data_IF_252188473553
#
_entry.id   IF_252188473553
#
_cell.length_a   1.000
_cell.length_b   1.000
_cell.length_c   1.000
_cell.angle_alpha   90.00
_cell.angle_beta   90.00
_cell.angle_gamma   90.00
#
_symmetry.space_group_name_H-M   'P 1'
#
loop_
_entity.id
_entity.type
_entity.pdbx_description
1 polymer ?
#
# COMPACT_ATOMS: atom_id res chain seq x y z
N UNK A 1 68.66 -13.26 -14.65
CA UNK A 1 67.26 -13.60 -13.90
C UNK A 1 66.95 -12.24 -13.77
N UNK A 2 65.75 -11.90 -14.20
CA UNK A 2 64.20 -11.21 -14.02
C UNK A 2 64.08 -11.22 -12.58
N UNK A 3 63.45 -9.51 -12.36
CA UNK A 3 62.73 -9.41 -11.10
C UNK A 3 61.98 -8.31 -11.08
N UNK A 4 60.45 -8.41 -11.32
CA UNK A 4 59.67 -7.68 -11.62
C UNK A 4 59.10 -6.63 -10.81
N UNK A 5 58.31 -5.32 -10.93
CA UNK A 5 57.92 -4.25 -10.33
C UNK A 5 57.00 -4.53 -9.30
N UNK A 6 56.88 -3.76 -8.34
CA UNK A 6 55.77 -3.42 -6.99
C UNK A 6 55.68 -2.06 -7.04
N UNK A 7 54.09 -1.80 -7.63
CA UNK A 7 53.96 -0.72 -7.26
C UNK A 7 52.50 -0.90 -6.33
N UNK A 8 52.59 -0.26 -5.26
CA UNK A 8 51.64 -0.65 -3.94
C UNK A 8 50.65 0.50 -4.29
N UNK A 9 49.59 0.13 -5.25
CA UNK A 9 48.67 1.37 -5.57
C UNK A 9 47.80 0.97 -4.34
N UNK A 10 47.49 1.29 -3.36
CA UNK A 10 46.62 1.43 -2.30
C UNK A 10 45.27 1.41 -2.83
N UNK A 11 44.17 0.91 -3.52
CA UNK A 11 43.23 1.15 -4.21
C UNK A 11 41.97 1.10 -2.78
N UNK A 12 41.85 2.68 -1.96
CA UNK A 12 40.54 2.37 -1.36
C UNK A 12 39.23 2.20 -1.97
N UNK A 13 39.29 1.23 -2.39
CA UNK A 13 37.70 1.60 -3.44
C UNK A 13 36.13 1.04 -1.84
N UNK A 14 36.08 2.07 -0.85
CA UNK A 14 35.06 2.26 -0.31
C UNK A 14 34.08 2.39 -1.02
N UNK A 15 33.20 1.21 -0.75
CA UNK A 15 31.80 0.82 -1.05
C UNK A 15 30.64 1.20 0.45
N UNK A 16 30.13 2.06 0.66
CA UNK A 16 28.60 1.81 1.52
C UNK A 16 27.73 1.18 1.42
N UNK A 17 27.63 0.36 1.82
CA UNK A 17 26.25 -0.43 1.66
C UNK A 17 25.16 0.01 3.47
N UNK A 18 24.18 0.58 2.90
CA UNK A 18 23.08 1.29 3.86
C UNK A 18 21.89 0.07 4.04
N UNK A 19 21.69 -0.62 4.94
CA UNK A 19 20.36 -1.42 5.23
C UNK A 19 19.17 -1.01 5.72
N UNK A 20 18.16 -0.67 5.49
CA UNK A 20 17.04 -0.31 6.41
C UNK A 20 15.95 -1.51 6.44
N UNK A 21 15.45 -1.39 7.86
CA UNK A 21 14.69 -2.50 8.03
C UNK A 21 13.98 -1.89 9.65
N UNK A 22 12.23 -2.64 9.27
CA UNK A 22 12.01 -2.10 10.66
C UNK A 22 11.43 -3.68 11.34
N UNK A 23 11.96 -4.05 12.22
CA UNK A 23 11.46 -5.50 13.02
C UNK A 23 10.26 -5.23 13.61
N UNK A 24 9.02 -6.12 13.12
CA UNK A 24 7.75 -5.68 14.15
C UNK A 24 7.46 -6.95 14.23
N UNK A 25 6.62 -7.41 15.76
CA UNK A 25 6.72 -8.39 16.07
C UNK A 25 4.82 -8.40 15.68
N UNK A 26 4.83 -8.86 14.33
CA UNK A 26 3.59 -9.33 13.81
C UNK A 26 4.09 -10.81 13.19
N UNK A 27 3.21 -11.84 13.03
CA UNK A 27 3.16 -12.92 12.35
C UNK A 27 3.64 -12.88 10.84
N UNK A 28 3.37 -11.73 10.49
CA UNK A 28 3.42 -11.77 8.67
C UNK A 28 4.68 -10.43 8.81
N UNK A 29 5.41 -10.72 7.84
CA UNK A 29 5.88 -8.91 7.10
C UNK A 29 4.87 -8.59 6.01
N UNK A 30 4.62 -7.27 6.16
CA UNK A 30 4.39 -6.32 4.90
C UNK A 30 5.18 -6.75 3.62
N UNK A 31 4.68 -6.74 2.26
CA UNK A 31 5.44 -6.47 1.54
C UNK A 31 5.97 -5.55 0.79
N UNK A 32 7.35 -4.83 0.61
CA UNK A 32 7.96 -3.50 0.42
C UNK A 32 7.07 -2.54 -0.52
N UNK A 33 6.94 -3.71 -1.30
CA UNK A 33 5.90 -2.85 -2.41
C UNK A 33 4.68 -2.25 -2.12
N UNK A 34 3.93 -2.96 -1.44
CA UNK A 34 2.83 -2.80 -0.72
C UNK A 34 2.80 -1.49 0.52
N UNK A 35 3.91 -1.26 0.68
CA UNK A 35 4.46 0.07 1.77
C UNK A 35 4.00 1.20 1.03
N UNK A 36 4.27 0.97 -0.22
CA UNK A 36 3.94 2.71 -0.96
C UNK A 36 3.38 2.33 -2.55
N UNK A 37 2.16 2.07 -2.38
CA UNK A 37 1.46 1.84 -3.70
C UNK A 37 0.99 2.73 -4.46
N UNK A 38 1.05 3.36 -5.72
CA UNK A 38 0.24 4.52 -6.60
C UNK A 38 -0.48 3.99 -7.23
N UNK A 39 -1.94 4.40 -7.22
CA UNK A 39 -2.85 3.91 -8.48
C UNK A 39 -3.34 5.21 -9.09
N UNK A 40 -2.61 5.00 -10.04
CA UNK A 40 -2.84 6.17 -11.39
C UNK A 40 -4.39 5.78 -12.00
N UNK A 41 -5.28 7.21 -12.00
CA UNK A 41 -6.36 6.81 -12.06
C UNK A 41 -6.26 7.92 -13.58
N UNK A 42 -5.62 8.18 -14.21
CA UNK A 42 -5.06 8.90 -15.39
C UNK A 42 -5.99 10.41 -15.58
N UNK A 43 -6.41 10.56 -16.33
CA UNK A 43 -7.52 11.98 -16.51
C UNK A 43 -9.03 11.47 -16.79
N UNK A 44 -9.63 11.91 -15.43
CA UNK A 44 -10.81 11.30 -15.13
C UNK A 44 -11.34 12.41 -15.52
N UNK A 45 -12.58 12.80 -16.40
CA UNK A 45 -13.12 13.85 -16.90
C UNK A 45 -14.27 14.70 -15.57
N UNK A 46 -14.87 15.72 -15.93
CA UNK A 46 -15.72 15.77 -14.73
C UNK A 46 -17.38 15.47 -15.14
N UNK A 47 -17.06 15.51 -16.51
CA UNK A 47 -18.42 14.65 -17.32
C UNK A 47 -19.14 13.55 -17.09
N UNK A 48 -17.98 12.66 -16.94
CA UNK A 48 -17.81 11.16 -15.95
C UNK A 48 -18.48 10.95 -14.39
N UNK A 49 -17.86 11.80 -13.76
CA UNK A 49 -18.68 11.77 -12.90
C UNK A 49 -19.23 12.85 -12.31
N UNK A 50 -19.74 13.51 -13.14
CA UNK A 50 -21.23 14.27 -12.83
C UNK A 50 -22.31 13.44 -12.45
N UNK A 51 -23.18 13.89 -11.78
CA UNK A 51 -24.74 12.68 -11.41
C UNK A 51 -24.92 11.35 -10.65
N UNK A 52 -23.07 11.45 -10.02
CA UNK A 52 -23.06 10.05 -8.92
C UNK A 52 -22.24 9.12 -10.34
N UNK A 53 -21.81 9.36 -11.37
CA UNK A 53 -21.05 8.69 -12.23
C UNK A 53 -19.40 8.57 -11.69
N UNK A 54 -19.20 7.54 -12.02
CA UNK A 54 -17.48 6.82 -11.22
C UNK A 54 -16.64 7.03 -12.35
N UNK A 55 -15.45 6.74 -12.33
CA UNK A 55 -14.10 6.36 -12.95
C UNK A 55 -14.05 4.71 -13.43
N UNK A 56 -13.48 4.21 -14.13
CA UNK A 56 -13.28 3.15 -14.37
C UNK A 56 -12.80 2.72 -13.49
N UNK A 57 -12.71 1.18 -12.52
CA UNK A 57 -12.03 0.31 -11.44
C UNK A 57 -11.14 0.06 -11.49
N UNK A 58 -10.10 0.19 -10.48
CA UNK A 58 -8.79 0.07 -10.38
C UNK A 58 -9.34 -1.00 -9.30
N UNK A 59 -8.25 -2.20 -9.49
CA UNK A 59 -7.92 -2.77 -7.90
C UNK A 59 -6.18 -2.68 -7.54
N UNK A 60 -6.19 -2.89 -6.46
CA UNK A 60 -4.73 -3.34 -5.66
C UNK A 60 -4.90 -4.12 -4.90
N UNK A 61 -3.89 -4.51 -4.40
CA UNK A 61 -3.47 -5.69 -3.46
C UNK A 61 -2.65 -5.54 -2.37
N UNK A 62 -3.11 -5.62 -1.22
CA UNK A 62 -1.96 -5.47 0.38
C UNK A 62 -1.86 -7.24 0.15
N UNK A 63 -0.39 -7.66 0.46
CA UNK A 63 0.24 -8.97 0.68
C UNK A 63 0.72 -9.01 1.87
N UNK A 64 0.55 -9.90 2.97
CA UNK A 64 1.27 -10.10 3.71
C UNK A 64 1.95 -11.25 3.57
N UNK A 65 3.39 -11.40 3.12
CA UNK A 65 4.30 -12.21 3.44
C UNK A 65 4.42 -12.97 4.84
N UNK A 66 5.31 -14.47 4.20
CA UNK A 66 5.49 -15.23 5.39
C UNK A 66 5.33 -15.38 6.61
N UNK A 67 3.44 -15.33 6.68
CA UNK A 67 3.14 -15.58 7.70
C UNK A 67 2.62 -16.65 8.61
N UNK A 68 3.33 -16.49 9.87
CA UNK A 68 3.33 -17.80 10.20
C UNK A 68 2.27 -17.70 11.40
N UNK A 69 1.03 -18.61 11.59
CA UNK A 69 0.10 -18.55 12.76
C UNK A 69 0.49 -19.16 13.86
N UNK A 70 1.55 -19.12 14.66
CA UNK A 70 1.68 -19.77 15.58
C UNK A 70 1.28 -18.93 17.16
N UNK A 71 1.54 -17.38 16.28
CA UNK A 71 1.18 -15.95 17.36
C UNK A 71 0.00 -15.14 17.34
N UNK A 72 -0.60 -15.24 15.71
CA UNK A 72 -1.79 -14.63 14.87
C UNK A 72 -2.46 -15.30 14.07
N UNK A 73 -3.75 -15.98 14.36
CA UNK A 73 -4.48 -16.65 12.67
C UNK A 73 -5.24 -15.65 12.32
N UNK A 74 -5.39 -14.17 12.54
CA UNK A 74 -6.50 -13.32 11.64
C UNK A 74 -5.49 -12.02 11.36
N UNK A 75 -5.99 -11.54 10.26
CA UNK A 75 -5.58 -10.10 9.87
C UNK A 75 -6.77 -9.08 10.54
N UNK A 76 -6.55 -7.69 10.36
CA UNK A 76 -6.82 -6.51 10.50
C UNK A 76 -6.19 -5.63 9.67
N UNK A 77 -7.10 -5.08 8.68
CA UNK A 77 -6.71 -3.72 8.10
C UNK A 77 -7.65 -2.73 8.48
N UNK A 78 -6.84 -1.62 8.47
CA UNK A 78 -7.86 -0.01 9.12
C UNK A 78 -6.82 0.89 8.00
N UNK A 79 -7.77 1.45 7.36
CA UNK A 79 -7.33 2.38 6.69
C UNK A 79 -7.42 4.15 7.00
N UNK A 80 -6.75 4.72 7.03
CA UNK A 80 -6.66 6.53 7.90
C UNK A 80 -6.16 7.83 6.05
N UNK A 81 -6.68 8.39 6.72
CA UNK A 81 -6.32 9.34 5.42
C UNK A 81 -7.29 10.69 4.94
N UNK A 82 -6.85 12.21 4.92
CA UNK A 82 -8.05 12.67 4.75
C UNK A 82 -9.00 12.74 3.49
N UNK A 83 -10.31 12.72 4.10
CA UNK A 83 -11.58 12.54 3.43
C UNK A 83 -12.38 14.02 2.97
N UNK A 84 -13.20 13.47 2.02
CA UNK A 84 -13.93 14.36 1.42
C UNK A 84 -15.29 14.77 2.71
N UNK A 85 -15.34 16.05 2.53
CA UNK A 85 -16.42 16.68 3.72
C UNK A 85 -17.88 16.24 3.44
N UNK A 86 -18.89 15.24 4.31
CA UNK A 86 -20.10 14.90 4.18
C UNK A 86 -20.09 14.05 3.80
N UNK A 87 -18.68 13.26 3.38
CA UNK A 87 -18.94 11.35 3.10
C UNK A 87 -18.94 10.45 3.87
N UNK A 88 -19.31 10.42 5.18
CA UNK A 88 -18.84 9.27 6.10
C UNK A 88 -17.53 9.06 6.28
N UNK A 89 -16.41 9.42 5.21
CA UNK A 89 -15.29 8.89 5.62
C UNK A 89 -15.32 8.03 4.53
N UNK A 90 -16.57 7.53 3.42
CA UNK A 90 -16.10 6.76 3.06
C UNK A 90 -15.59 7.37 1.73
N UNK A 91 -14.94 8.56 1.57
CA UNK A 91 -14.37 9.14 0.18
C UNK A 91 -13.36 9.43 0.58
N UNK A 92 -11.86 9.07 0.19
CA UNK A 92 -10.82 10.02 -0.07
C UNK A 92 -11.00 11.38 -0.47
N UNK A 93 -10.26 12.45 0.37
CA UNK A 93 -9.89 13.92 -0.29
C UNK A 93 -9.36 13.90 -1.58
N UNK A 94 -9.93 14.78 -2.60
CA UNK A 94 -8.95 14.98 -4.06
C UNK A 94 -7.67 15.77 -3.45
N UNK A 95 -6.38 15.62 -3.43
CA UNK A 95 -5.65 16.81 -3.36
C UNK A 95 -5.56 17.75 -4.69
N UNK A 96 -5.65 18.95 -4.75
CA UNK A 96 -6.16 19.61 -6.01
C UNK A 96 -7.10 20.68 -6.01
N UNK A 97 -7.31 21.03 -7.26
CA UNK A 97 -8.29 22.03 -7.53
C UNK A 97 -9.94 21.51 -7.76
N UNK A 98 -9.90 19.96 -8.14
CA UNK A 98 -10.80 18.67 -8.37
C UNK A 98 -11.86 18.99 -6.70
N UNK A 99 -13.25 19.62 -7.29
CA UNK A 99 -14.36 19.78 -6.01
C UNK A 99 -15.26 19.16 -6.18
N UNK A 100 -16.35 18.18 -5.57
CA UNK A 100 -17.29 17.58 -5.21
C UNK A 100 -16.85 15.90 -6.35
N UNK A 101 -15.47 15.24 -6.01
CA UNK A 101 -15.51 14.45 -6.51
C UNK A 101 -14.59 13.90 -5.15
N UNK A 102 -14.40 12.24 -5.09
CA UNK A 102 -13.43 11.64 -4.17
C UNK A 102 -13.22 9.93 -4.33
N UNK A 103 -12.14 9.76 -3.64
CA UNK A 103 -11.63 8.09 -3.70
C UNK A 103 -12.29 7.17 -3.42
N UNK A 104 -13.00 6.42 -3.89
CA UNK A 104 -13.69 5.21 -2.52
C UNK A 104 -12.32 3.68 -2.97
N UNK A 105 -12.89 3.55 -1.77
CA UNK A 105 -12.24 2.14 -1.81
C UNK A 105 -13.32 0.95 -1.88
N UNK A 106 -13.38 -0.19 -2.04
CA UNK A 106 -13.94 -1.07 -1.55
C UNK A 106 -13.23 -2.48 -1.52
N UNK A 107 -13.81 -3.32 -0.07
CA UNK A 107 -13.01 -4.55 -0.09
C UNK A 107 -14.14 -5.68 0.24
N UNK A 108 -14.20 -6.55 -0.83
CA UNK A 108 -15.72 -7.68 -0.86
C UNK A 108 -16.84 -6.82 -1.30
N UNK A 109 -16.81 -6.10 -1.99
CA UNK A 109 -18.01 -5.36 -2.28
C UNK A 109 -18.35 -3.99 -1.71
N UNK A 110 -17.69 -4.16 -0.10
CA UNK A 110 -18.29 -2.86 0.45
C UNK A 110 -17.47 -1.57 0.57
N UNK A 111 -18.03 -0.60 1.03
CA UNK A 111 -17.05 0.59 0.60
C UNK A 111 -16.45 0.58 2.40
N UNK A 112 -14.94 1.12 2.33
CA UNK A 112 -14.12 1.52 3.23
C UNK A 112 -14.24 2.48 3.94
N UNK A 113 -14.13 2.85 5.22
CA UNK A 113 -14.11 4.12 5.69
C UNK A 113 -12.19 4.16 6.10
N UNK A 114 -11.84 6.01 5.82
CA UNK A 114 -10.81 6.05 5.66
C UNK A 114 -10.21 6.90 7.66
N UNK A 115 -10.88 6.58 8.06
CA UNK A 115 -11.04 7.17 9.32
C UNK A 115 -10.25 6.91 10.87
N UNK A 116 -9.28 5.87 10.28
CA UNK A 116 -8.50 4.87 11.14
C UNK A 116 -8.64 4.36 12.30
N UNK A 117 -9.92 4.10 12.16
CA UNK A 117 -10.66 3.30 13.39
C UNK A 117 -11.72 2.20 12.82
N UNK A 118 -11.90 2.07 11.73
CA UNK A 118 -13.14 1.45 11.63
C UNK A 118 -12.07 0.01 10.54
N UNK A 119 -12.15 -0.99 10.58
CA UNK A 119 -11.73 -1.67 10.34
C UNK A 119 -12.64 -2.06 8.72
N UNK A 120 -11.46 -2.65 7.73
CA UNK A 120 -12.04 -2.83 5.90
C UNK A 120 -11.71 -4.00 5.96
N UNK A 121 -10.94 -4.78 6.51
CA UNK A 121 -10.80 -6.07 6.87
C UNK A 121 -10.41 -6.28 8.47
N UNK A 122 -11.90 -6.83 8.59
CA UNK A 122 -11.83 -7.63 10.19
C UNK A 122 -11.97 -8.84 10.32
N UNK A 123 -10.79 -9.38 10.98
CA UNK A 123 -10.87 -10.85 11.54
C UNK A 123 -10.69 -12.21 10.14
N UNK A 124 -9.97 -11.62 9.11
CA UNK A 124 -9.83 -12.20 8.26
C UNK A 124 -8.64 -13.41 8.40
N UNK A 125 -9.01 -14.73 8.33
CA UNK A 125 -8.36 -16.06 8.53
C UNK A 125 -7.07 -16.05 7.71
N UNK A 126 -6.37 -16.11 8.22
CA UNK A 126 -4.30 -16.17 7.87
C UNK A 126 -4.08 -17.94 7.37
N UNK A 127 -3.83 -17.74 6.35
CA UNK A 127 -3.03 -19.33 6.17
C UNK A 127 -1.18 -18.73 6.21
N UNK A 128 -0.54 -20.03 6.62
CA UNK A 128 1.01 -20.11 6.34
C UNK A 128 1.43 -19.85 4.97
N UNK A 129 2.33 -18.71 5.45
CA UNK A 129 2.44 -18.04 3.72
C UNK A 129 2.20 -17.20 4.18
N UNK A 130 2.35 -16.65 2.24
CA UNK A 130 1.69 -15.23 1.85
C UNK A 130 -0.01 -15.46 1.63
N UNK A 131 -0.53 -14.22 2.53
CA UNK A 131 -1.75 -14.28 2.61
C UNK A 131 -2.03 -12.44 1.39
N UNK A 132 -2.81 -12.51 0.39
CA UNK A 132 -3.35 -11.62 -0.52
C UNK A 132 -4.92 -11.08 0.17
N UNK A 133 -5.01 -9.71 0.19
CA UNK A 133 -6.23 -8.77 0.13
C UNK A 133 -6.58 -7.94 -1.11
N UNK A 134 -7.38 -8.32 -1.75
CA UNK A 134 -7.68 -7.68 -3.00
C UNK A 134 -8.46 -6.51 -2.85
N UNK A 135 -8.01 -5.03 -3.15
CA UNK A 135 -8.91 -3.72 -3.34
C UNK A 135 -9.37 -3.59 -4.65
N UNK A 136 -10.77 -2.59 -4.09
CA UNK A 136 -10.74 -2.28 -5.76
C UNK A 136 -11.43 -0.57 -5.40
N UNK A 137 -10.77 0.40 -6.60
CA UNK A 137 -11.06 1.90 -6.49
C UNK A 137 -11.12 2.73 -7.03
N UNK A 138 -11.84 3.33 -7.33
CA UNK A 138 -12.35 4.23 -8.37
C UNK A 138 -12.49 6.30 -7.67
N UNK A 139 -12.77 6.65 -8.56
CA UNK A 139 -13.08 8.27 -8.46
C UNK A 139 -14.71 8.07 -8.54
#
# INVERSE_FOLDING_TARGET
>A
MTFILSANAADTNNGTVTFNGTIIDTPCSVDQDDLHQTVEFGEVSKAVLENGGTSDIKSFYIVLKDCSLDTATTAKIVFNGGTAAGTNSELLALNGAASGAGVAVKYSGSKIKFDGATPAVNASLLSNGDNTFSFSTYV
#
